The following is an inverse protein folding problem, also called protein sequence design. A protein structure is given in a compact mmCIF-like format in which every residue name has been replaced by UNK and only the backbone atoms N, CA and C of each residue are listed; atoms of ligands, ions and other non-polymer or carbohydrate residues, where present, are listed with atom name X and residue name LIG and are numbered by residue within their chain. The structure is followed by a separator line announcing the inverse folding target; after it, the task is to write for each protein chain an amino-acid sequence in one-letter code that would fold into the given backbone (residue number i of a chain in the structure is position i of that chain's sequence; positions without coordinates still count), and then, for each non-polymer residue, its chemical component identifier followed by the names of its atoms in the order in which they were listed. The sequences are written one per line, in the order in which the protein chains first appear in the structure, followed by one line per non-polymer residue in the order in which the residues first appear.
data_IF_703313134871
#
_entry.id   IF_703313134871
#
_cell.length_a   1.000
_cell.length_b   1.000
_cell.length_c   1.000
_cell.angle_alpha   90.00
_cell.angle_beta   90.00
_cell.angle_gamma   90.00
#
_symmetry.space_group_name_H-M   'P 1'
#
loop_
_entity.id
_entity.type
_entity.pdbx_description
1 polymer ?
#
# COMPACT_ATOMS: atom_id res chain seq x y z
N UNK A 1 20.87 10.93 -18.42
CA UNK A 1 20.86 11.17 -16.54
C UNK A 1 21.61 12.60 -16.81
N UNK A 2 22.91 12.31 -17.02
CA UNK A 2 24.08 13.63 -16.69
C UNK A 2 23.66 14.66 -16.59
N UNK A 3 22.77 14.62 -18.27
CA UNK A 3 22.18 16.52 -18.74
C UNK A 3 21.57 16.73 -17.77
N UNK A 4 20.98 15.69 -17.06
CA UNK A 4 19.15 16.06 -16.65
C UNK A 4 20.12 16.83 -14.82
N UNK A 5 20.94 15.66 -14.44
CA UNK A 5 21.26 16.35 -13.31
C UNK A 5 22.57 17.38 -13.54
N UNK A 6 23.15 17.90 -14.55
CA UNK A 6 23.88 19.48 -14.63
C UNK A 6 22.85 20.46 -14.99
N UNK A 7 21.78 20.44 -14.83
CA UNK A 7 20.39 21.77 -15.39
C UNK A 7 19.51 21.46 -13.61
N UNK A 8 19.39 21.04 -12.89
CA UNK A 8 18.74 20.99 -12.13
C UNK A 8 19.63 21.00 -10.58
N UNK A 9 19.20 21.34 -9.10
CA UNK A 9 19.64 21.61 -8.12
C UNK A 9 20.32 20.10 -7.92
N UNK A 10 21.66 20.15 -7.04
CA UNK A 10 22.12 18.84 -6.08
C UNK A 10 21.45 18.24 -6.09
N UNK A 11 20.02 18.71 -4.95
CA UNK A 11 19.28 17.95 -4.38
C UNK A 11 18.30 16.98 -5.36
N UNK A 12 18.10 17.51 -6.18
CA UNK A 12 17.19 16.40 -6.84
C UNK A 12 17.59 15.03 -7.03
N UNK A 13 18.21 14.16 -6.26
CA UNK A 13 19.66 13.30 -6.93
C UNK A 13 18.55 12.45 -5.95
N UNK A 14 18.11 12.71 -4.50
CA UNK A 14 17.53 12.24 -3.81
C UNK A 14 16.23 11.69 -3.65
N UNK A 15 15.39 12.57 -4.63
CA UNK A 15 14.36 13.30 -5.19
C UNK A 15 14.22 11.13 -6.72
N UNK A 16 15.17 11.44 -7.21
CA UNK A 16 15.31 10.23 -7.94
C UNK A 16 15.91 9.24 -7.53
N UNK A 17 16.63 8.65 -6.65
CA UNK A 17 16.94 7.84 -5.99
C UNK A 17 15.59 6.81 -4.85
N UNK A 18 14.55 8.26 -4.26
CA UNK A 18 13.74 7.58 -3.82
C UNK A 18 12.65 7.05 -4.82
N UNK A 19 12.43 7.70 -6.17
CA UNK A 19 11.69 7.11 -6.86
C UNK A 19 12.63 5.80 -7.49
N UNK A 20 13.77 5.65 -7.79
CA UNK A 20 14.00 4.02 -7.96
C UNK A 20 14.29 3.20 -6.98
N UNK A 21 13.95 3.54 -6.10
CA UNK A 21 13.91 2.52 -4.99
C UNK A 21 12.61 2.34 -4.41
N UNK A 22 11.05 2.91 -5.22
CA UNK A 22 9.85 2.32 -5.09
C UNK A 22 9.71 0.90 -4.78
N UNK A 23 9.97 0.42 -5.79
CA UNK A 23 10.15 -1.12 -5.54
C UNK A 23 11.09 -2.15 -4.65
N UNK A 24 11.67 -1.09 -4.23
CA UNK A 24 12.85 -1.77 -2.85
C UNK A 24 12.21 -1.76 -1.24
N UNK A 25 11.45 -2.62 -1.05
CA UNK A 25 10.66 -2.65 -0.04
C UNK A 25 10.50 -3.87 0.92
N UNK A 26 11.19 -4.71 0.73
CA UNK A 26 10.89 -6.21 1.35
C UNK A 26 12.91 -6.35 2.23
N UNK A 27 13.55 -5.49 1.73
CA UNK A 27 14.93 -5.80 2.11
C UNK A 27 15.72 -5.14 3.90
N UNK A 28 16.91 -6.07 3.87
CA UNK A 28 17.09 -5.93 5.06
C UNK A 28 18.27 -4.16 5.79
N UNK A 29 18.12 -3.62 4.67
CA UNK A 29 18.67 -2.01 4.29
C UNK A 29 17.22 -0.83 4.46
N UNK A 30 15.74 -1.24 4.54
CA UNK A 30 15.11 -0.37 5.27
C UNK A 30 14.77 -0.09 6.48
N UNK A 31 14.29 1.19 6.88
CA UNK A 31 13.60 1.42 7.57
C UNK A 31 12.85 0.26 8.41
N UNK A 32 13.15 -0.63 9.41
CA UNK A 32 11.88 -1.75 9.75
C UNK A 32 10.28 -0.67 10.16
N UNK A 33 9.46 -1.27 9.34
CA UNK A 33 8.53 -1.34 9.95
C UNK A 33 7.73 -2.84 10.06
N UNK A 34 6.46 -3.06 10.95
CA UNK A 34 5.74 -4.09 10.77
C UNK A 34 5.16 -4.35 9.73
N UNK A 35 5.70 -5.61 9.18
CA UNK A 35 5.27 -6.36 7.52
C UNK A 35 5.88 -5.87 6.07
N UNK A 36 7.21 -4.39 6.71
CA UNK A 36 7.53 -3.50 5.38
C UNK A 36 8.78 -2.95 5.92
N UNK A 37 9.50 -2.92 4.62
CA UNK A 37 10.98 -2.14 5.10
C UNK A 37 11.42 -1.52 3.96
N UNK A 38 10.77 0.01 3.73
CA UNK A 38 10.80 0.92 2.59
C UNK A 38 11.97 1.46 2.65
N UNK A 39 12.39 2.42 1.69
CA UNK A 39 13.58 3.21 1.56
C UNK A 39 12.91 3.99 1.16
N UNK A 40 11.84 4.36 0.12
CA UNK A 40 11.91 5.48 -0.77
C UNK A 40 11.59 6.54 0.44
N UNK A 41 10.27 6.36 1.37
CA UNK A 41 9.87 7.73 2.45
C UNK A 41 10.75 7.94 3.05
N UNK A 42 12.35 7.10 3.27
CA UNK A 42 13.68 8.22 3.78
C UNK A 42 14.14 8.94 3.14
N UNK A 43 14.35 8.51 1.28
CA UNK A 43 15.01 9.11 0.34
C UNK A 43 14.33 10.52 0.40
N UNK A 44 12.90 10.14 0.21
CA UNK A 44 11.87 11.67 0.29
C UNK A 44 11.48 12.11 1.55
N UNK A 45 12.06 12.09 2.50
CA UNK A 45 12.17 13.39 3.80
C UNK A 45 13.60 14.01 3.48
N UNK A 46 14.74 12.93 3.32
CA UNK A 46 15.91 13.64 2.40
C UNK A 46 15.60 14.82 1.77
N UNK A 47 15.31 14.72 0.90
CA UNK A 47 14.63 15.83 -0.69
C UNK A 47 14.11 16.77 0.33
N UNK A 48 12.93 16.05 1.18
CA UNK A 48 12.03 17.64 1.76
C UNK A 48 13.09 18.31 2.31
N UNK A 49 13.96 17.99 3.24
CA UNK A 49 14.60 18.48 3.93
C UNK A 49 15.60 19.23 3.78
N UNK A 50 16.53 19.00 2.54
CA UNK A 50 17.36 19.39 1.61
C UNK A 50 16.40 20.78 1.33
N UNK A 51 14.95 20.88 0.86
CA UNK A 51 13.81 21.77 0.75
C UNK A 51 13.27 22.17 1.38
N UNK A 52 13.67 22.94 2.38
CA UNK A 52 12.50 23.06 3.82
C UNK A 52 11.99 24.27 4.03
N UNK A 53 12.45 25.68 3.07
CA UNK A 53 12.07 26.24 2.54
C UNK A 53 10.51 26.20 1.57
N UNK A 54 11.14 25.17 0.36
CA UNK A 54 9.23 24.64 0.08
C UNK A 54 8.78 23.76 0.88
N UNK A 55 9.14 23.15 1.63
CA UNK A 55 8.55 22.25 2.41
C UNK A 55 7.69 22.95 3.50
N UNK A 56 8.00 24.00 4.09
CA UNK A 56 6.96 25.16 4.67
C UNK A 56 6.28 25.21 3.97
N UNK A 57 6.45 25.63 2.89
CA UNK A 57 5.04 26.21 1.67
C UNK A 57 3.99 24.83 1.54
N UNK A 58 4.93 23.67 1.67
CA UNK A 58 3.71 22.45 1.59
C UNK A 58 3.02 22.17 2.60
N UNK A 59 3.61 22.38 3.98
CA UNK A 59 3.30 22.19 5.04
C UNK A 59 2.01 23.12 5.19
N UNK A 60 2.35 24.37 5.25
CA UNK A 60 1.27 25.67 4.73
C UNK A 60 -0.06 25.12 4.21
N UNK A 61 0.20 24.61 2.83
CA UNK A 61 -0.86 24.40 1.83
C UNK A 61 -1.60 23.12 1.85
N UNK A 62 -0.76 22.08 2.81
CA UNK A 62 -1.50 20.91 2.99
C UNK A 62 -1.85 20.40 4.71
N UNK A 63 -1.68 22.21 5.62
CA UNK A 63 -1.72 22.04 6.68
C UNK A 63 -2.45 21.01 7.42
N UNK A 64 -4.34 20.43 7.10
CA UNK A 64 -4.88 19.53 7.84
C UNK A 64 -3.55 17.78 7.86
N UNK A 65 -2.91 17.65 6.82
CA UNK A 65 -2.39 16.45 7.02
C UNK A 65 -0.91 16.54 7.71
N UNK A 66 -0.38 17.86 7.78
CA UNK A 66 1.00 17.94 8.18
C UNK A 66 0.40 18.37 9.82
N UNK A 67 -0.89 18.26 10.45
CA UNK A 67 -1.17 18.24 11.91
C UNK A 67 -1.37 16.81 12.56
N UNK A 68 -1.93 16.08 11.02
CA UNK A 68 -2.44 14.39 11.89
C UNK A 68 -1.24 13.97 12.52
N UNK A 69 -0.17 13.69 11.95
CA UNK A 69 1.00 13.14 13.26
C UNK A 69 0.33 14.06 14.69
N UNK A 70 0.12 15.17 14.81
CA UNK A 70 0.23 15.51 16.29
C UNK A 70 -0.88 15.23 16.66
N UNK A 71 -2.19 15.32 15.93
CA UNK A 71 -3.37 14.82 16.64
C UNK A 71 -3.37 13.22 16.71
N UNK A 72 -2.63 12.24 16.26
CA UNK A 72 -2.19 10.41 16.59
C UNK A 72 -1.49 10.49 17.65
N UNK A 73 -0.56 11.33 17.95
CA UNK A 73 0.11 11.98 19.35
C UNK A 73 -0.44 12.09 20.61
N UNK A 74 -1.39 12.98 20.30
CA UNK A 74 -2.44 13.63 21.30
C UNK A 74 -3.41 12.33 21.76
N UNK A 75 -3.87 11.63 20.54
CA UNK A 75 -4.84 10.79 21.13
C UNK A 75 -4.15 9.24 21.39
N UNK A 76 -3.07 9.08 21.16
CA UNK A 76 -1.65 8.49 22.03
C UNK A 76 -1.67 8.38 23.25
N UNK A 77 -1.89 9.57 24.07
CA UNK A 77 -1.88 9.54 25.20
C UNK A 77 -2.77 9.31 26.25
N UNK A 78 -3.83 9.13 26.10
CA UNK A 78 -4.24 8.03 27.09
C UNK A 78 -4.47 6.55 27.33
N UNK A 79 -3.90 6.28 25.60
CA UNK A 79 -3.51 4.83 25.74
C UNK A 79 -2.35 4.51 25.96
N UNK A 80 -1.08 5.97 26.15
CA UNK A 80 0.23 5.81 26.45
C UNK A 80 -0.21 5.47 28.48
N UNK A 81 -0.81 6.06 28.76
CA UNK A 81 -0.97 6.17 30.20
C UNK A 81 -1.50 5.27 30.81
N UNK A 82 -2.71 4.07 30.03
CA UNK A 82 -3.48 2.84 30.85
C UNK A 82 -2.32 1.49 30.54
N UNK A 83 -1.66 1.82 29.17
CA UNK A 83 -1.28 0.67 28.38
C UNK A 83 0.72 0.44 28.39
N UNK A 84 1.08 1.90 28.64
CA UNK A 84 2.43 1.48 28.89
C UNK A 84 2.97 2.19 27.46
N UNK A 85 4.22 2.34 27.20
CA UNK A 85 4.58 2.93 25.45
C UNK A 85 5.44 2.00 25.40
N UNK A 86 5.29 0.62 24.16
CA UNK A 86 6.57 0.15 23.50
C UNK A 86 6.95 0.91 22.40
N UNK A 87 8.48 2.06 22.88
CA UNK A 87 8.77 2.50 22.05
C UNK A 87 9.27 2.41 20.51
N UNK A 88 9.80 1.44 20.14
CA UNK A 88 10.04 1.34 18.94
C UNK A 88 8.91 0.57 18.45
N UNK A 89 7.75 0.09 18.24
CA UNK A 89 6.19 0.22 17.90
C UNK A 89 5.63 1.58 17.48
N UNK A 90 5.72 2.50 19.04
CA UNK A 90 5.54 3.90 18.50
C UNK A 90 6.57 4.36 17.65
N UNK A 91 7.59 4.20 17.39
CA UNK A 91 8.77 4.71 16.38
C UNK A 91 8.54 4.48 15.19
N UNK A 92 7.99 3.10 15.12
CA UNK A 92 7.36 2.65 13.28
C UNK A 92 5.82 3.69 12.92
N UNK A 93 5.32 3.54 13.99
CA UNK A 93 3.82 4.01 13.63
C UNK A 93 3.79 5.71 13.20
N UNK A 94 5.03 6.38 14.16
CA UNK A 94 5.01 7.89 13.86
C UNK A 94 6.00 7.70 12.55
N UNK A 95 6.89 7.48 12.66
CA UNK A 95 7.38 7.22 11.02
C UNK A 95 6.81 6.37 9.89
N UNK A 96 6.34 5.74 10.36
CA UNK A 96 5.01 5.32 8.69
C UNK A 96 4.23 7.22 8.46
N UNK A 97 3.63 7.75 9.76
CA UNK A 97 2.76 8.58 9.30
C UNK A 97 3.94 9.95 8.72
N UNK A 98 5.07 10.13 9.32
CA UNK A 98 5.88 10.96 8.39
C UNK A 98 6.09 10.32 6.97
N UNK A 99 6.44 9.69 6.84
CA UNK A 99 6.76 8.92 5.58
C UNK A 99 5.93 9.20 4.65
N UNK A 100 4.71 8.60 4.92
CA UNK A 100 3.38 9.58 3.98
C UNK A 100 3.62 10.73 3.39
N UNK A 101 3.40 11.66 4.57
CA UNK A 101 3.85 12.85 4.75
C UNK A 101 4.98 13.28 3.55
N UNK A 102 6.34 12.68 4.13
CA UNK A 102 7.36 12.80 3.29
C UNK A 102 7.46 12.62 1.63
N UNK A 103 6.24 11.22 1.01
CA UNK A 103 6.03 10.92 0.13
C UNK A 103 5.18 12.67 -0.68
N UNK A 104 4.56 13.16 0.17
CA UNK A 104 3.52 13.82 -0.14
C UNK A 104 4.33 15.26 -0.72
N UNK A 105 5.35 15.89 0.51
CA UNK A 105 5.98 16.78 0.40
C UNK A 105 6.67 16.61 -0.77
N UNK A 106 7.42 15.72 -1.35
CA UNK A 106 8.60 15.45 -2.20
C UNK A 106 8.00 15.68 -3.44
N UNK A 107 6.52 15.16 -3.85
CA UNK A 107 5.70 14.69 -4.74
C UNK A 107 5.23 16.59 -5.02
N UNK A 108 4.70 17.49 -4.11
CA UNK A 108 4.77 18.45 -4.55
C UNK A 108 5.92 19.58 -4.63
N UNK A 109 6.73 19.54 -3.59
CA UNK A 109 8.28 20.27 -4.30
C UNK A 109 8.24 20.13 -5.74
N UNK A 110 8.81 19.09 -5.91
CA UNK A 110 9.35 18.43 -7.38
C UNK A 110 8.65 18.87 -8.46
N UNK A 111 7.33 18.30 -8.72
CA UNK A 111 6.56 18.91 -9.90
C UNK A 111 5.13 20.08 -9.60
N UNK A 112 5.13 20.73 -8.13
CA UNK A 112 3.94 21.51 -8.58
C UNK A 112 5.21 23.26 -8.13
N UNK A 113 6.37 23.16 -7.25
CA UNK A 113 6.77 24.05 -7.08
C UNK A 113 8.08 24.28 -7.66
N UNK A 114 9.17 22.99 -7.92
CA UNK A 114 10.19 23.30 -8.49
C UNK A 114 9.92 22.97 -10.20
N UNK A 115 8.43 22.22 -10.66
CA UNK A 115 8.42 22.12 -11.85
C UNK A 115 9.49 21.24 -12.66
N UNK A 116 10.08 20.18 -11.92
CA UNK A 116 11.11 18.93 -12.68
C UNK A 116 10.22 18.26 -14.08
N UNK A 117 10.66 18.16 -14.69
CA UNK A 117 9.68 17.50 -16.13
C UNK A 117 10.04 15.94 -15.40
N UNK A 118 8.37 15.81 -16.60
CA UNK A 118 8.51 14.59 -15.99
C UNK A 118 8.87 13.34 -16.75
N UNK A 119 9.58 13.61 -17.52
CA UNK A 119 10.40 12.56 -18.51
C UNK A 119 11.26 11.50 -17.58
N UNK A 120 12.35 12.41 -17.13
CA UNK A 120 13.51 11.62 -16.55
C UNK A 120 12.83 10.61 -15.11
N UNK A 121 12.27 11.31 -14.27
CA UNK A 121 11.18 10.69 -12.74
C UNK A 121 10.67 9.56 -13.42
N UNK A 122 9.74 9.47 -14.67
CA UNK A 122 9.12 8.28 -14.93
C UNK A 122 9.91 7.68 -15.84
N UNK A 123 11.02 8.11 -16.87
CA UNK A 123 11.43 6.74 -16.88
C UNK A 123 12.57 5.98 -15.98
N UNK A 124 12.87 6.53 -15.07
CA UNK A 124 13.32 5.89 -13.80
C UNK A 124 12.76 4.97 -13.30
N UNK A 125 11.12 5.27 -13.02
CA UNK A 125 10.60 4.70 -12.44
C UNK A 125 10.05 3.59 -12.94
N UNK A 126 10.01 3.41 -14.72
CA UNK A 126 9.34 2.36 -15.57
C UNK A 126 10.92 1.34 -15.56
N UNK A 127 11.71 1.99 -15.31
CA UNK A 127 12.96 1.10 -15.23
C UNK A 127 13.23 0.61 -14.38
N UNK A 128 13.10 1.08 -12.88
CA UNK A 128 13.29 0.29 -11.70
C UNK A 128 12.35 -0.72 -11.41
N UNK A 129 10.92 -0.90 -11.83
CA UNK A 129 10.05 -1.54 -11.60
C UNK A 129 10.21 -2.94 -12.77
N UNK A 130 10.75 -2.69 -14.23
CA UNK A 130 11.42 -3.22 -15.09
C UNK A 130 12.63 -4.33 -14.28
N UNK A 131 13.34 -3.54 -13.59
CA UNK A 131 14.40 -4.28 -12.93
C UNK A 131 13.77 -5.47 -11.57
N UNK A 132 13.36 -4.57 -10.68
CA UNK A 132 12.33 -5.15 -9.99
C UNK A 132 11.64 -6.53 -10.60
N UNK A 133 11.23 -6.58 -11.63
CA UNK A 133 10.47 -7.52 -12.43
C UNK A 133 11.18 -8.52 -12.81
N UNK A 134 12.65 -8.43 -13.67
CA UNK A 134 13.95 -8.91 -13.93
C UNK A 134 14.52 -9.93 -12.44
N UNK A 135 14.43 -9.24 -11.31
CA UNK A 135 14.89 -9.67 -10.36
C UNK A 135 13.80 -10.65 -9.97
N UNK A 136 12.56 -10.79 -10.15
CA UNK A 136 11.53 -11.85 -9.77
C UNK A 136 11.53 -13.03 -10.25
N UNK A 137 12.07 -12.80 -11.56
CA UNK A 137 12.27 -13.87 -12.61
C UNK A 137 13.47 -14.39 -12.67
N UNK A 138 14.62 -13.47 -11.85
CA UNK A 138 15.81 -14.39 -11.27
C UNK A 138 15.21 -15.26 -10.39
N UNK A 139 15.10 -14.83 -8.99
CA UNK A 139 14.50 -15.68 -7.85
C UNK A 139 13.70 -16.64 -8.27
N UNK A 140 13.12 -16.88 -9.26
CA UNK A 140 12.25 -17.71 -9.68
C UNK A 140 12.89 -18.92 -10.26
N UNK A 141 13.70 -18.54 -11.19
CA UNK A 141 14.67 -19.34 -11.54
C UNK A 141 15.73 -20.07 -10.64
N UNK A 142 16.18 -19.27 -9.81
CA UNK A 142 17.41 -19.58 -8.70
C UNK A 142 16.40 -20.75 -7.83
N UNK A 143 15.41 -20.62 -7.63
CA UNK A 143 14.16 -21.51 -6.96
C UNK A 143 13.90 -23.41 -7.77
N UNK A 144 13.40 -22.63 -9.14
CA UNK A 144 13.26 -23.95 -10.05
C UNK A 144 14.18 -24.74 -9.99
N UNK A 145 15.49 -23.81 -10.80
CA UNK A 145 16.87 -24.98 -10.51
C UNK A 145 18.11 -25.01 -9.38
N UNK A 146 17.24 -25.10 -8.55
CA UNK A 146 17.82 -25.11 -6.86
C UNK A 146 19.52 -24.34 -7.23
N UNK A 147 18.86 -23.41 -7.60
CA UNK A 147 20.65 -22.89 -7.69
C UNK A 147 20.98 -21.72 -6.41
N UNK A 148 21.35 -23.08 -5.15
CA UNK A 148 21.65 -22.26 -3.81
C UNK A 148 22.34 -20.82 -3.40
N UNK A 149 23.69 -20.57 -4.82
CA UNK A 149 24.12 -19.47 -3.80
C UNK A 149 22.93 -18.15 -4.08
N UNK A 150 22.41 -18.39 -5.07
CA UNK A 150 21.32 -17.09 -5.63
C UNK A 150 20.34 -17.41 -4.26
N UNK A 151 19.92 -18.51 -3.89
CA UNK A 151 18.54 -18.56 -2.90
C UNK A 151 19.06 -18.27 -1.78
N UNK A 152 20.85 -18.04 -1.24
CA UNK A 152 21.00 -18.42 -0.05
C UNK A 152 21.28 -16.32 -0.16
N UNK A 153 21.96 -15.71 -0.85
CA UNK A 153 22.01 -14.47 -1.49
C UNK A 153 20.27 -13.92 -0.98
N UNK A 154 19.45 -13.90 -1.38
CA UNK A 154 18.30 -13.17 -1.41
C UNK A 154 17.68 -13.39 -0.27
N UNK A 155 17.74 -14.65 0.34
CA UNK A 155 16.85 -14.86 1.80
C UNK A 155 17.79 -14.40 2.64
N UNK A 156 19.10 -13.55 2.44
CA UNK A 156 19.65 -12.63 3.19
C UNK A 156 19.49 -11.30 2.99
N UNK A 157 19.34 -11.34 1.41
CA UNK A 157 18.75 -9.92 1.34
C UNK A 157 17.18 -9.51 1.58
N UNK A 158 16.58 -10.07 1.45
CA UNK A 158 15.28 -10.43 2.06
C UNK A 158 14.86 -10.40 3.56
N UNK A 159 14.70 -9.10 3.86
CA UNK A 159 14.17 -9.06 5.51
C UNK A 159 13.10 -10.77 5.87
N UNK A 160 11.79 -10.60 4.96
CA UNK A 160 11.30 -12.10 5.44
C UNK A 160 11.19 -12.49 3.77
N UNK A 161 12.03 -13.78 3.66
CA UNK A 161 11.91 -14.48 2.75
C UNK A 161 11.32 -15.49 2.09
N UNK A 162 10.96 -15.60 1.15
CA UNK A 162 9.67 -16.36 0.71
C UNK A 162 10.17 -17.53 -0.08
N UNK A 163 12.14 -17.40 -0.45
CA UNK A 163 12.65 -18.14 -1.74
C UNK A 163 13.07 -19.11 -1.18
N UNK A 164 13.52 -19.66 0.19
CA UNK A 164 13.68 -21.04 0.81
C UNK A 164 12.09 -22.04 0.73
N UNK A 165 12.42 -23.27 0.39
CA UNK A 165 10.73 -24.18 1.08
C UNK A 165 10.89 -23.81 2.42
N UNK A 166 11.51 -23.99 3.45
CA UNK A 166 11.52 -24.15 4.61
C UNK A 166 10.93 -22.18 5.63
N UNK A 167 10.82 -21.78 4.40
CA UNK A 167 10.09 -20.19 5.01
C UNK A 167 8.82 -20.49 6.02
N UNK A 168 9.24 -20.27 7.21
CA UNK A 168 7.70 -19.97 8.17
C UNK A 168 6.38 -18.80 7.59
N UNK A 169 6.55 -18.29 6.60
CA UNK A 169 5.93 -17.68 5.89
C UNK A 169 5.06 -18.19 4.57
N UNK A 170 5.88 -19.06 4.01
CA UNK A 170 4.97 -19.93 3.09
C UNK A 170 5.95 -19.92 1.94
N UNK A 171 7.04 -20.33 1.55
CA UNK A 171 7.84 -20.64 0.84
C UNK A 171 7.60 -20.69 -0.74
N UNK A 172 9.10 -20.79 -1.47
CA UNK A 172 9.08 -21.30 -2.95
C UNK A 172 8.93 -20.52 -3.73
N UNK A 173 8.90 -19.23 -3.30
CA UNK A 173 7.92 -18.01 -4.47
C UNK A 173 8.88 -16.79 -4.21
N UNK A 174 8.73 -15.76 -5.74
CA UNK A 174 9.46 -14.74 -5.97
C UNK A 174 8.98 -14.17 -5.35
N UNK A 175 9.70 -12.90 -4.60
CA UNK A 175 9.30 -11.79 -4.27
C UNK A 175 9.38 -10.22 -4.96
N UNK A 176 10.38 -10.25 -5.79
CA UNK A 176 10.35 -8.87 -6.83
C UNK A 176 10.99 -8.16 -6.17
N UNK A 177 12.08 -8.14 -4.80
CA UNK A 177 12.54 -6.95 -3.98
C UNK A 177 11.27 -6.40 -2.82
N UNK A 178 9.80 -7.11 -3.36
CA UNK A 178 8.94 -6.34 -2.30
C UNK A 178 8.91 -7.43 -0.74
N UNK A 179 7.80 -7.10 0.17
CA UNK A 179 8.36 -7.26 1.09
C UNK A 179 7.71 -8.52 1.58
N UNK A 180 6.64 -8.69 0.21
CA UNK A 180 5.97 -10.53 0.40
C UNK A 180 5.31 -10.65 -0.79
N UNK A 181 4.96 -11.69 -0.99
CA UNK A 181 4.62 -11.54 -2.67
C UNK A 181 3.08 -10.86 -3.00
N UNK A 182 2.59 -10.94 -2.09
CA UNK A 182 0.84 -10.23 -2.33
C UNK A 182 0.93 -8.69 -1.92
N UNK A 183 2.25 -7.80 -1.86
CA UNK A 183 2.48 -6.38 -2.39
C UNK A 183 2.72 -6.39 -3.79
N UNK A 184 2.63 -6.68 -4.50
CA UNK A 184 3.05 -7.08 -5.67
C UNK A 184 1.80 -6.28 -7.04
N UNK A 185 0.68 -6.33 -6.28
CA UNK A 185 -0.97 -5.78 -6.83
C UNK A 185 -0.25 -4.30 -6.17
N UNK A 186 -0.13 -4.39 -4.93
CA UNK A 186 -0.48 -3.08 -4.15
C UNK A 186 0.64 -2.07 -5.18
N UNK A 187 1.54 -2.64 -5.67
CA UNK A 187 2.83 -1.75 -6.55
C UNK A 187 2.01 -1.88 -7.54
N UNK A 188 1.83 -2.66 -8.78
CA UNK A 188 0.99 -2.43 -10.19
C UNK A 188 -0.14 -1.41 -9.76
N UNK A 189 -1.23 -1.32 -8.72
CA UNK A 189 -1.94 -0.60 -9.19
C UNK A 189 -2.63 0.42 -8.14
N UNK A 190 -1.42 0.29 -6.98
CA UNK A 190 -1.52 1.74 -6.50
C UNK A 190 -0.39 2.34 -6.63
N UNK A 191 0.48 2.24 -7.44
CA UNK A 191 1.68 3.12 -7.76
C UNK A 191 1.21 3.24 -9.39
N UNK A 192 1.58 2.11 -9.94
CA UNK A 192 1.98 2.40 -11.80
C UNK A 192 0.66 2.40 -11.70
N UNK A 193 -0.89 2.00 -12.03
CA UNK A 193 -1.37 2.46 -12.70
C UNK A 193 -2.18 3.58 -12.33
N UNK A 194 -2.08 4.42 -11.44
CA UNK A 194 -2.15 5.99 -10.93
C UNK A 194 -1.41 6.49 -11.94
N UNK A 195 0.11 6.15 -11.82
CA UNK A 195 0.85 7.27 -13.08
C UNK A 195 0.21 6.72 -13.74
N UNK A 196 -0.04 5.91 -14.61
CA UNK A 196 -0.44 5.55 -16.07
C UNK A 196 -1.59 6.78 -16.21
N UNK A 197 -2.56 6.54 -15.43
CA UNK A 197 -3.70 7.59 -15.22
C UNK A 197 -3.10 9.31 -15.45
N UNK A 198 -2.34 9.00 -14.51
CA UNK A 198 -1.67 10.69 -14.57
C UNK A 198 -0.84 10.63 -16.06
N UNK A 199 -0.46 10.40 -16.33
CA UNK A 199 0.54 9.91 -17.52
C UNK A 199 -0.39 10.12 -18.78
N UNK A 200 -1.50 9.40 -19.27
CA UNK A 200 -2.85 9.98 -20.14
C UNK A 200 -3.33 11.14 -20.93
N UNK A 201 -2.83 12.22 -19.76
CA UNK A 201 -3.28 13.12 -19.89
C UNK A 201 -2.05 14.31 -20.50
N UNK A 202 -1.12 13.35 -20.16
CA UNK A 202 0.33 14.35 -20.26
C UNK A 202 1.44 13.97 -21.44
N UNK A 203 1.18 12.48 -21.49
CA UNK A 203 2.18 11.67 -22.68
C UNK A 203 1.71 10.60 -22.72
N UNK A 204 1.29 10.15 -24.13
CA UNK A 204 0.46 8.86 -24.38
C UNK A 204 1.31 7.80 -24.94
N UNK A 205 2.69 8.53 -24.88
CA UNK A 205 4.26 7.02 -25.47
C UNK A 205 4.33 6.47 -23.09
N UNK A 206 4.90 7.32 -22.27
CA UNK A 206 4.75 6.96 -21.12
C UNK A 206 3.51 6.57 -20.60
N UNK A 207 2.39 6.77 -21.11
CA UNK A 207 1.19 5.78 -20.26
C UNK A 207 0.97 4.53 -20.97
N UNK A 208 1.30 4.15 -22.60
CA UNK A 208 1.50 3.13 -22.94
C UNK A 208 2.76 2.27 -22.13
N UNK A 209 3.84 2.81 -22.02
CA UNK A 209 4.89 1.76 -21.62
C UNK A 209 4.40 1.86 -20.00
N UNK A 210 3.80 2.36 -19.48
CA UNK A 210 3.53 1.47 -17.64
C UNK A 210 2.62 0.96 -18.08
N UNK A 211 1.79 0.90 -18.81
CA UNK A 211 0.30 -0.02 -19.49
C UNK A 211 1.19 -1.27 -19.63
N UNK A 212 1.86 -1.04 -20.70
CA UNK A 212 2.85 -2.29 -20.94
C UNK A 212 3.54 -3.16 -20.17
N UNK A 213 4.12 -2.27 -19.33
CA UNK A 213 4.83 -2.99 -18.09
C UNK A 213 3.79 -3.25 -16.65
N UNK A 214 2.93 -3.09 -16.55
CA UNK A 214 1.55 -3.65 -15.67
C UNK A 214 1.44 -4.58 -16.25
N UNK A 215 0.63 -5.08 -17.49
CA UNK A 215 0.12 -6.04 -17.96
C UNK A 215 1.15 -7.70 -17.84
N UNK A 216 2.74 -7.23 -18.26
CA UNK A 216 3.89 -7.66 -18.44
C UNK A 216 3.57 -8.30 -17.04
N UNK A 217 4.51 -7.54 -16.04
CA UNK A 217 4.20 -7.74 -14.48
C UNK A 217 3.59 -8.69 -13.84
N UNK A 218 2.02 -8.24 -14.72
CA UNK A 218 1.00 -8.87 -13.69
C UNK A 218 0.87 -10.34 -14.38
N UNK A 219 0.81 -10.63 -15.59
CA UNK A 219 0.70 -11.84 -16.19
C UNK A 219 2.19 -13.01 -16.05
N UNK A 220 3.33 -12.05 -15.63
CA UNK A 220 4.55 -12.58 -15.74
C UNK A 220 4.65 -12.97 -13.74
N UNK A 221 4.21 -12.47 -13.14
CA UNK A 221 3.99 -12.97 -11.30
C UNK A 221 3.33 -14.17 -11.37
N UNK A 222 1.96 -14.40 -12.28
CA UNK A 222 0.82 -14.86 -11.99
C UNK A 222 1.42 -16.28 -12.38
N UNK A 223 1.96 -16.20 -13.80
CA UNK A 223 2.59 -17.31 -14.46
C UNK A 223 3.85 -18.23 -13.42
N UNK A 224 4.54 -17.05 -12.82
CA UNK A 224 5.52 -17.97 -11.76
C UNK A 224 4.84 -18.43 -10.49
N UNK A 225 3.81 -18.15 -10.39
CA UNK A 225 3.08 -18.62 -9.03
C UNK A 225 3.16 -17.82 -7.81
N UNK A 226 3.38 -16.42 -7.91
CA UNK A 226 4.34 -16.15 -7.19
C UNK A 226 3.46 -15.73 -5.58
N UNK A 227 1.80 -15.59 -6.22
CA UNK A 227 1.14 -15.53 -4.89
C UNK A 227 -0.39 -15.64 -5.44
N UNK A 228 -1.74 -16.21 -5.20
CA UNK A 228 -2.79 -16.21 -5.54
C UNK A 228 -3.50 -14.65 -5.34
N UNK A 229 -3.02 -13.88 -5.00
CA UNK A 229 -3.71 -12.61 -4.48
C UNK A 229 -3.27 -11.78 -5.93
N UNK A 230 -2.32 -11.79 -6.86
CA UNK A 230 -2.22 -11.13 -7.93
C UNK A 230 -3.19 -11.04 -8.59
N UNK A 231 -3.53 -12.68 -8.53
CA UNK A 231 -5.23 -12.48 -9.81
C UNK A 231 -5.91 -11.84 -9.12
N UNK A 232 -6.49 -12.02 -8.33
CA UNK A 232 -7.80 -10.91 -7.51
C UNK A 232 -7.46 -9.53 -7.59
N UNK A 233 -6.57 -9.17 -7.07
CA UNK A 233 -6.16 -7.85 -7.20
C UNK A 233 -6.18 -7.30 -8.94
N UNK A 234 -5.46 -7.98 -9.66
CA UNK A 234 -5.62 -7.80 -11.13
C UNK A 234 -7.34 -7.83 -11.61
N UNK A 235 -7.87 -8.52 -11.13
CA UNK A 235 -9.41 -8.83 -11.66
C UNK A 235 -10.20 -7.34 -11.24
N UNK A 236 -9.84 -7.42 -9.70
CA UNK A 236 -10.36 -6.08 -9.21
C UNK A 236 -9.82 -4.66 -9.96
N UNK A 237 -8.28 -4.72 -10.07
CA UNK A 237 -7.83 -3.59 -11.27
C UNK A 237 -8.66 -3.25 -12.37
N UNK A 238 -8.68 -4.48 -13.10
CA UNK A 238 -9.09 -4.82 -14.48
C UNK A 238 -10.71 -4.20 -14.95
N UNK A 239 -11.60 -4.55 -13.56
CA UNK A 239 -12.98 -4.00 -13.74
C UNK A 239 -12.82 -2.73 -13.79
N UNK A 240 -11.86 -2.20 -12.40
CA UNK A 240 -12.57 -0.69 -12.38
C UNK A 240 -11.26 0.21 -13.63
N UNK A 241 -10.66 -0.25 -14.74
CA UNK A 241 -10.17 0.08 -15.47
C UNK A 241 -11.57 0.08 -16.43
N UNK A 242 -12.04 -0.90 -16.56
CA UNK A 242 -12.98 -0.61 -17.36
C UNK A 242 -14.35 0.09 -17.28
N UNK A 243 -14.48 0.57 -16.37
CA UNK A 243 -15.51 1.15 -15.68
C UNK A 243 -15.03 2.72 -15.91
N UNK A 244 -13.40 3.11 -15.43
CA UNK A 244 -12.87 4.61 -15.82
C UNK A 244 -12.82 4.83 -17.51
N UNK A 245 -12.89 3.67 -18.12
CA UNK A 245 -12.52 3.53 -19.71
C UNK A 245 -13.90 3.68 -20.14
N UNK A 246 -14.70 3.42 -19.98
CA UNK A 246 -16.50 3.24 -20.94
C UNK A 246 -17.19 4.36 -20.38
N UNK A 247 -17.71 4.99 -21.35
CA UNK A 247 -18.50 5.87 -20.84
C UNK A 247 -20.17 4.85 -21.18
N UNK A 248 -20.78 5.58 -19.77
CA UNK A 248 -22.04 4.47 -19.67
C UNK A 248 -23.16 4.99 -19.85
N UNK A 249 -23.21 6.33 -20.44
CA UNK A 249 -24.57 7.12 -20.76
C UNK A 249 -25.00 6.56 -22.51
N UNK A 250 -23.96 6.70 -23.10
CA UNK A 250 -24.02 5.56 -24.74
C UNK A 250 -24.18 4.57 -24.53
N UNK A 251 -25.44 4.45 -25.34
CA UNK A 251 -25.62 2.83 -25.50
C UNK A 251 -24.85 1.82 -26.26
N UNK A 252 -24.09 2.03 -27.34
CA UNK A 252 -22.97 0.97 -27.98
C UNK A 252 -21.94 1.24 -26.78
N UNK A 253 -21.62 2.45 -26.24
CA UNK A 253 -20.02 2.00 -24.89
C UNK A 253 -20.66 1.05 -23.80
N UNK A 254 -21.63 1.18 -23.56
CA UNK A 254 -22.31 0.63 -22.41
C UNK A 254 -22.18 -0.92 -22.80
N UNK A 255 -22.51 -1.37 -24.61
CA UNK A 255 -22.61 -2.74 -23.96
C UNK A 255 -21.83 -3.20 -24.44
N UNK A 256 -20.77 -2.28 -25.00
CA UNK A 256 -19.05 -2.82 -25.00
C UNK A 256 -18.53 -2.99 -23.54
N UNK A 257 -18.52 -2.35 -22.49
CA UNK A 257 -18.61 -2.25 -21.48
C UNK A 257 -18.95 -3.75 -20.42
N UNK A 258 -20.07 -4.05 -20.89
CA UNK A 258 -20.65 -4.99 -20.36
C UNK A 258 -20.19 -6.29 -20.58
N UNK A 259 -19.73 -6.14 -22.14
CA UNK A 259 -19.19 -7.70 -22.42
C UNK A 259 -17.96 -7.64 -22.21
N UNK A 260 -16.80 -6.57 -21.98
CA UNK A 260 -15.82 -6.42 -21.39
C UNK A 260 -16.06 -6.74 -20.18
N UNK A 261 -16.68 -6.57 -19.16
CA UNK A 261 -17.27 -6.79 -17.67
C UNK A 261 -17.04 -8.35 -17.57
N UNK A 262 -18.14 -8.99 -18.45
CA UNK A 262 -18.26 -10.28 -18.36
C UNK A 262 -17.18 -10.97 -18.87
N UNK A 263 -16.32 -10.39 -19.93
CA UNK A 263 -14.68 -11.22 -20.40
C UNK A 263 -13.77 -11.12 -19.19
N UNK A 264 -13.77 -9.67 -18.45
CA UNK A 264 -12.81 -9.89 -16.99
C UNK A 264 -13.38 -10.97 -15.90
N UNK A 265 -14.45 -10.74 -15.62
CA UNK A 265 -15.26 -11.92 -14.85
C UNK A 265 -15.10 -13.67 -14.91
N UNK A 266 -14.97 -13.82 -16.37
CA UNK A 266 -15.23 -15.08 -16.97
C UNK A 266 -13.29 -15.53 -16.67
N UNK A 267 -12.16 -14.54 -17.14
CA UNK A 267 -11.12 -14.64 -17.17
C UNK A 267 -10.62 -14.37 -15.25
N UNK A 268 -11.25 -14.03 -14.32
CA UNK A 268 -10.99 -13.83 -13.28
C UNK A 268 -11.43 -15.35 -12.87
N UNK A 269 -12.58 -15.84 -13.32
CA UNK A 269 -13.14 -17.37 -12.79
C UNK A 269 -12.13 -18.12 -13.48
N UNK A 270 -11.68 -18.06 -14.84
CA UNK A 270 -11.04 -19.30 -15.51
C UNK A 270 -9.61 -19.02 -14.60
N UNK A 271 -8.99 -18.11 -14.22
CA UNK A 271 -7.30 -17.53 -13.27
C UNK A 271 -7.68 -18.14 -11.89
N UNK A 272 -9.14 -17.94 -11.27
CA UNK A 272 -9.60 -18.94 -9.82
C UNK A 272 -9.43 -19.96 -9.97
N UNK A 273 -9.73 -20.88 -11.65
CA UNK A 273 -9.89 -21.86 -11.24
C UNK A 273 -8.91 -23.03 -11.49
N UNK A 274 -7.82 -22.59 -12.19
CA UNK A 274 -6.28 -23.03 -12.38
C UNK A 274 -5.83 -22.62 -11.13
N UNK A 275 -6.53 -22.61 -10.30
CA UNK A 275 -5.40 -22.15 -8.61
C UNK A 275 -5.66 -23.07 -7.77
N UNK A 276 -5.21 -24.17 -7.28
CA UNK A 276 -5.22 -25.43 -6.41
C UNK A 276 -5.59 -24.70 -5.30
N UNK A 277 -4.97 -23.39 -4.74
CA UNK A 277 -5.71 -22.74 -3.44
C UNK A 277 -7.28 -22.00 -3.17
N UNK A 278 -7.39 -21.93 -4.71
CA UNK A 278 -9.19 -21.75 -4.62
C UNK A 278 -9.93 -22.25 -4.74
N UNK A 279 -9.73 -23.39 -4.89
CA UNK A 279 -10.45 -24.97 -5.13
C UNK A 279 -10.60 -24.88 -3.38
N UNK A 280 -9.45 -24.92 -2.69
CA UNK A 280 -9.60 -25.34 -1.09
C UNK A 280 -10.15 -24.62 -0.45
N UNK A 281 -10.74 -22.95 -0.53
CA UNK A 281 -11.52 -22.20 -0.25
C UNK A 281 -13.07 -22.50 -0.79
N UNK A 282 -13.01 -22.86 -1.64
CA UNK A 282 -14.50 -23.67 -2.34
C UNK A 282 -15.02 -24.68 -1.80
N UNK A 283 -13.91 -25.56 -1.13
CA UNK A 283 -14.35 -26.72 0.11
C UNK A 283 -14.36 -26.38 1.13
N UNK A 284 -13.51 -25.48 1.81
CA UNK A 284 -13.08 -25.52 3.74
C UNK A 284 -13.51 -23.93 3.67
N UNK A 285 -14.06 -23.18 2.71
CA UNK A 285 -14.53 -21.52 3.13
C UNK A 285 -12.65 -20.63 3.22
N UNK A 286 -13.22 -19.67 4.34
CA UNK A 286 -12.01 -19.13 4.52
C UNK A 286 -10.71 -19.81 5.11
N UNK A 287 -10.94 -20.87 5.35
CA UNK A 287 -9.71 -21.62 6.39
C UNK A 287 -9.62 -22.26 4.99
N UNK A 288 -9.77 -22.33 3.98
CA UNK A 288 -8.95 -23.08 2.66
C UNK A 288 -7.78 -22.02 2.46
N UNK A 289 -7.77 -21.16 2.20
CA UNK A 289 -6.37 -19.91 1.90
C UNK A 289 -6.31 -19.47 3.92
N UNK A 290 -5.02 -19.98 4.00
CA UNK A 290 -4.48 -20.11 5.40
C UNK A 290 -4.37 -18.36 5.33
N UNK A 291 -3.63 -17.66 4.00
CA UNK A 291 -3.27 -16.11 4.20
C UNK A 291 -4.64 -15.45 4.39
N UNK A 292 -5.54 -15.95 3.53
CA UNK A 292 -7.28 -15.15 3.98
C UNK A 292 -7.82 -15.11 5.14
N UNK A 293 -7.30 -16.19 5.91
CA UNK A 293 -8.28 -16.35 7.36
C UNK A 293 -6.94 -16.01 8.35
N UNK A 294 -5.73 -15.88 8.06
CA UNK A 294 -4.94 -15.01 8.82
C UNK A 294 -5.69 -13.40 8.92
N UNK A 295 -5.70 -12.77 7.96
CA UNK A 295 -5.90 -11.20 7.97
C UNK A 295 -7.32 -11.22 8.43
N UNK A 296 -8.67 -12.11 8.74
CA UNK A 296 -9.39 -12.09 9.30
C UNK A 296 -9.20 -12.12 10.95
N UNK A 297 -8.16 -13.03 11.33
CA UNK A 297 -8.34 -13.25 12.87
C UNK A 297 -6.94 -12.09 13.36
N UNK A 298 -6.48 -11.65 12.77
CA UNK A 298 -5.51 -10.50 12.57
C UNK A 298 -5.93 -8.97 12.68
N UNK A 299 -7.24 -8.75 12.07
CA UNK A 299 -8.21 -7.39 12.01
C UNK A 299 -9.14 -7.80 13.49
N UNK A 300 -9.46 -8.73 13.47
CA UNK A 300 -10.95 -9.34 14.13
C UNK A 300 -9.51 -9.31 16.19
N UNK A 301 -8.92 -9.63 16.26
CA UNK A 301 -8.00 -9.59 17.53
C UNK A 301 -8.11 -7.90 17.51
N UNK A 302 -7.54 -6.77 17.46
CA UNK A 302 -7.49 -5.82 17.81
C UNK A 302 -9.10 -5.27 17.48
N UNK A 303 -9.73 -5.30 16.47
CA UNK A 303 -11.02 -4.99 16.92
C UNK A 303 -11.75 -5.47 18.13
N UNK A 304 -11.94 -6.60 18.49
CA UNK A 304 -12.47 -7.09 19.70
C UNK A 304 -11.69 -6.48 20.94
N UNK A 305 -10.12 -6.21 20.71
CA UNK A 305 -9.76 -5.83 21.77
C UNK A 305 -10.17 -3.99 22.06
N UNK A 306 -10.40 -3.17 21.11
CA UNK A 306 -11.22 -1.93 20.59
C UNK A 306 -12.53 -2.11 21.93
N UNK A 307 -13.17 -2.94 22.12
CA UNK A 307 -14.31 -2.99 22.64
C UNK A 307 -14.69 -3.64 24.33
N UNK A 308 -13.18 -4.13 24.75
CA UNK A 308 -13.17 -4.30 26.14
C UNK A 308 -12.69 -3.10 27.03
N UNK A 309 -12.42 -1.96 26.31
CA UNK A 309 -12.50 -0.41 26.41
C UNK A 309 -13.64 0.63 25.81
N UNK A 310 -14.27 1.20 26.51
CA UNK A 310 -14.92 1.80 25.27
C UNK A 310 -14.45 3.23 25.32
N UNK A 311 -13.66 4.01 26.05
CA UNK A 311 -13.25 4.81 25.17
C UNK A 311 -12.06 4.39 24.53
N UNK A 312 -11.33 3.43 24.35
CA UNK A 312 -10.66 3.35 23.28
C UNK A 312 -10.98 2.93 21.86
N UNK A 313 -12.48 2.77 21.65
CA UNK A 313 -13.15 2.86 20.50
C UNK A 313 -13.05 4.45 19.82
N UNK A 314 -12.54 5.29 20.99
CA UNK A 314 -12.35 6.65 20.25
C UNK A 314 -11.20 7.22 19.71
N UNK A 315 -10.51 6.53 20.78
CA UNK A 315 -8.91 7.39 21.00
C UNK A 315 -7.77 6.40 20.35
N UNK A 316 -8.31 4.79 20.15
CA UNK A 316 -7.43 3.44 20.38
C UNK A 316 -6.77 3.35 22.01
N UNK A 317 -5.66 2.62 21.20
CA UNK A 317 -4.79 2.06 22.84
C UNK A 317 -3.67 3.18 22.79
N UNK A 318 -3.23 3.43 21.76
CA UNK A 318 -1.87 4.87 21.44
C UNK A 318 -1.15 3.89 20.60
N UNK A 319 -0.16 4.88 19.78
CA UNK A 319 0.53 4.52 18.47
C UNK A 319 1.82 3.62 19.27
N UNK A 320 2.06 2.47 18.90
CA UNK A 320 2.67 1.04 18.98
C UNK A 320 2.18 0.27 20.33
N UNK A 321 0.98 0.31 20.58
CA UNK A 321 -0.14 -0.28 21.58
C UNK A 321 -0.51 -1.37 20.69
N UNK A 322 -0.58 -2.08 18.92
CA UNK A 322 -1.75 -2.94 18.45
C UNK A 322 -1.66 -4.09 19.39
N UNK A 323 -0.42 -4.41 19.94
CA UNK A 323 -0.48 -5.73 20.88
C UNK A 323 -0.79 -6.07 21.82
N UNK A 324 -1.17 -4.72 22.08
CA UNK A 324 -2.35 -4.78 23.82
C UNK A 324 -3.89 -4.86 23.06
N UNK A 325 -3.97 -4.48 22.39
CA UNK A 325 -5.83 -4.40 21.59
C UNK A 325 -5.61 -5.94 21.14
N UNK A 326 -4.35 -6.30 20.67
CA UNK A 326 -4.33 -7.92 19.94
C UNK A 326 -5.00 -9.15 21.64
N UNK A 327 -3.76 -8.50 22.86
CA UNK A 327 -4.21 -9.37 23.86
C UNK A 327 -5.25 -9.46 24.51
N UNK A 328 -5.83 -7.99 23.98
CA UNK A 328 -7.17 -7.77 25.01
C UNK A 328 -8.61 -8.52 24.43
N UNK A 329 -8.73 -8.82 22.87
CA UNK A 329 -9.85 -9.13 22.03
C UNK A 329 -9.73 -10.51 21.41
N UNK A 330 -8.06 -11.43 21.74
CA UNK A 330 -8.11 -12.57 21.50
C UNK A 330 -8.82 -13.65 21.24
N UNK A 331 -9.21 -14.00 22.93
CA UNK A 331 -10.31 -14.24 23.43
C UNK A 331 -11.71 -14.36 22.88
N UNK A 332 -12.09 -13.24 22.39
CA UNK A 332 -13.73 -12.87 22.27
C UNK A 332 -13.24 -13.15 20.45
N UNK A 333 -12.25 -12.99 19.76
CA UNK A 333 -12.18 -13.37 18.71
C UNK A 333 -11.85 -14.59 18.38
N UNK A 334 -11.44 -15.26 19.27
CA UNK A 334 -12.14 -16.87 19.33
C UNK A 334 -13.23 -17.42 19.02
N UNK A 335 -14.12 -16.95 20.33
CA UNK A 335 -15.49 -16.88 20.62
C UNK A 335 -16.28 -16.83 19.25
N UNK A 336 -15.84 -15.68 18.48
CA UNK A 336 -16.96 -15.23 17.74
C UNK A 336 -16.12 -15.86 16.48
N UNK A 337 -15.01 -16.82 15.83
CA UNK A 337 -14.75 -17.59 15.09
C UNK A 337 -14.90 -18.55 15.56
N UNK A 338 -15.30 -19.35 16.17
CA UNK A 338 -15.54 -20.56 16.63
C UNK A 338 -17.17 -20.44 16.47
N UNK A 339 -18.37 -19.45 16.83
CA UNK A 339 -19.53 -19.38 16.62
C UNK A 339 -19.89 -18.76 15.40
N UNK A 340 -18.92 -18.77 14.34
CA UNK A 340 -18.91 -18.95 12.93
C UNK A 340 -18.20 -20.36 11.99
N UNK A 341 -18.45 -21.45 13.14
CA UNK A 341 -17.77 -22.68 12.46
C UNK A 341 -16.48 -22.95 12.10
N UNK A 342 -15.33 -21.39 12.76
CA UNK A 342 -14.30 -21.54 11.77
C UNK A 342 -13.03 -22.10 13.34
N UNK A 343 -11.90 -21.55 12.80
CA UNK A 343 -10.50 -22.29 13.85
C UNK A 343 -10.46 -21.00 14.69
N UNK A 344 -10.96 -20.83 15.49
CA UNK A 344 -10.79 -19.68 16.56
C UNK A 344 -9.63 -19.98 17.02
N UNK A 345 -8.83 -21.11 17.61
CA UNK A 345 -7.39 -20.94 18.23
C UNK A 345 -6.35 -20.09 17.34
N UNK A 346 -6.69 -19.79 16.01
CA UNK A 346 -5.81 -19.04 15.33
C UNK A 346 -5.84 -18.06 16.00
N UNK A 347 -6.74 -17.30 16.14
CA UNK A 347 -6.53 -15.65 16.72
C UNK A 347 -5.87 -15.67 18.35
N UNK A 348 -6.22 -16.57 19.24
CA UNK A 348 -4.67 -16.59 20.38
C UNK A 348 -3.67 -17.42 20.26
N UNK A 349 -3.64 -18.09 19.30
CA UNK A 349 -2.10 -18.87 18.69
C UNK A 349 -1.30 -17.77 18.25
N UNK A 350 -2.36 -16.23 17.57
CA UNK A 350 -1.48 -15.18 16.66
C UNK A 350 -1.18 -14.45 17.81
N UNK A 351 -2.03 -13.97 19.14
CA UNK A 351 -1.71 -13.13 20.25
C UNK A 351 -0.48 -13.56 20.75
N UNK A 352 -0.50 -14.93 21.36
CA UNK A 352 0.56 -15.79 22.11
C UNK A 352 1.71 -15.68 20.99
N UNK A 353 2.07 -15.65 19.73
CA UNK A 353 3.19 -16.14 19.06
C UNK A 353 3.66 -14.14 18.90
N UNK A 354 3.40 -13.19 19.20
CA UNK A 354 3.21 -12.01 18.68
C UNK A 354 3.77 -11.27 20.09
N UNK A 355 4.94 -9.79 19.82
CA UNK A 355 4.99 -9.15 21.03
C UNK A 355 4.78 -7.67 19.65
N UNK A 356 5.53 -6.65 21.01
CA UNK A 356 4.87 -5.38 20.28
C UNK A 356 6.01 -4.67 19.15
N UNK A 357 6.99 -5.21 19.13
CA UNK A 357 8.31 -5.36 17.60
C UNK A 357 7.26 -5.83 16.28
N UNK A 358 6.97 -7.41 16.76
CA UNK A 358 6.63 -8.05 15.49
C UNK A 358 4.76 -7.99 15.48
N UNK A 359 3.66 -7.47 16.11
CA UNK A 359 2.71 -7.45 15.94
C UNK A 359 1.89 -6.96 14.18
N UNK A 360 1.22 -7.52 13.74
CA UNK A 360 0.66 -6.42 12.54
C UNK A 360 -0.97 -6.79 12.61
N UNK A 361 -1.77 -5.98 11.55
CA UNK A 361 -3.01 -6.69 11.34
C UNK A 361 -3.76 -6.46 9.65
N UNK A 362 -2.25 -6.49 8.97
CA UNK A 362 -2.03 -6.87 7.90
C UNK A 362 -3.29 -5.39 7.06
N UNK A 363 -3.46 -4.64 7.42
CA UNK A 363 -4.67 -3.49 7.29
C UNK A 363 -4.66 -2.16 8.16
N UNK A 364 -4.55 -1.49 7.18
CA UNK A 364 -4.39 0.09 7.63
C UNK A 364 -5.39 0.55 8.17
N UNK A 365 -6.37 0.21 8.26
CA UNK A 365 -7.90 0.50 8.93
C UNK A 365 -7.84 0.30 10.34
N UNK A 366 -7.44 -1.21 10.41
CA UNK A 366 -7.77 -1.70 11.51
C UNK A 366 -6.39 -1.04 12.24
N UNK A 367 -5.43 -0.88 11.68
CA UNK A 367 -4.03 -0.64 12.35
C UNK A 367 -4.66 0.97 13.21
N UNK A 368 -4.98 1.93 11.87
CA UNK A 368 -5.19 3.33 12.57
C UNK A 368 -6.29 3.45 13.64
N UNK A 369 -7.78 2.30 13.74
CA UNK A 369 -8.30 2.29 14.61
C UNK A 369 -7.84 1.86 15.75
N UNK A 370 -6.85 0.76 15.75
CA UNK A 370 -6.44 0.01 16.98
C UNK A 370 -5.47 1.31 17.65
N UNK A 371 -4.55 1.78 16.59
CA UNK A 371 -3.54 3.15 17.59
C UNK A 371 -4.91 4.22 17.87
N UNK A 372 -5.21 5.10 17.30
CA UNK A 372 -5.89 6.22 16.91
C UNK A 372 -7.32 6.41 17.32
N UNK A 373 -8.62 5.09 17.22
CA UNK A 373 -9.27 4.83 17.25
C UNK A 373 -10.40 5.62 16.22
N UNK A 374 -11.48 5.75 16.47
CA UNK A 374 -12.49 6.57 14.90
C UNK A 374 -12.08 7.76 15.09
N UNK A 375 -11.78 8.58 15.99
CA UNK A 375 -11.54 9.79 15.95
C UNK A 375 -10.02 9.99 15.07
N UNK A 376 -9.08 9.36 15.16
CA UNK A 376 -7.89 9.20 14.22
C UNK A 376 -8.23 8.77 12.85
N UNK A 377 -9.52 7.83 12.38
CA UNK A 377 -9.55 7.60 10.76
C UNK A 377 -10.56 9.06 10.42
N UNK A 378 -11.09 8.98 10.93
CA UNK A 378 -11.87 10.52 10.78
C UNK A 378 -11.25 11.37 10.76
N UNK A 379 -10.15 11.95 11.37
CA UNK A 379 -9.19 13.38 11.16
C UNK A 379 -8.47 12.78 9.96
N UNK A 380 -7.95 11.29 9.63
CA UNK A 380 -7.30 11.33 8.35
C UNK A 380 -7.81 11.19 7.22
N UNK A 381 -8.88 10.48 6.95
CA UNK A 381 -10.40 11.00 5.99
C UNK A 381 -10.53 12.52 5.88
N UNK A 382 -10.83 13.26 6.71
CA UNK A 382 -11.18 14.61 6.52
C UNK A 382 -9.77 15.56 6.19
N UNK A 383 -8.66 15.25 6.67
CA UNK A 383 -7.27 15.66 6.30
C UNK A 383 -7.19 15.49 5.03
N UNK A 384 -7.76 14.56 4.42
CA UNK A 384 -7.09 13.83 3.05
C UNK A 384 -8.43 14.39 2.25
N UNK A 385 -9.68 14.70 2.28
CA UNK A 385 -10.83 15.62 1.72
C UNK A 385 -10.27 16.44 1.54
N UNK A 386 -9.69 17.45 2.98
CA UNK A 386 -9.56 18.73 2.69
C UNK A 386 -8.27 19.18 2.01
N UNK A 387 -7.53 18.10 2.46
CA UNK A 387 -6.35 18.57 1.14
C UNK A 387 -6.85 18.23 -0.51
N UNK A 388 -7.55 17.60 -0.71
CA UNK A 388 -8.03 17.60 -2.44
C UNK A 388 -9.08 18.74 -2.26
N UNK A 389 -9.60 19.13 -1.31
CA UNK A 389 -9.90 20.28 -1.44
C UNK A 389 -9.78 21.75 -1.31
N UNK A 390 -8.88 21.90 0.17
CA UNK A 390 -8.73 23.24 -0.11
C UNK A 390 -7.56 23.79 -0.40
N UNK A 391 -6.85 23.29 -1.29
CA UNK A 391 -5.79 23.19 -2.54
C UNK A 391 -7.04 24.72 -3.60
N UNK A 392 -8.17 24.97 -3.01
CA UNK A 392 -8.92 26.21 -3.79
C UNK A 392 -8.78 27.20 -3.23
N UNK A 393 -8.23 28.09 -4.28
CA UNK A 393 -9.11 29.23 -4.33
C UNK A 393 -10.65 29.28 -4.54
N UNK A 394 -11.50 30.23 -3.94
CA UNK A 394 -13.26 29.99 -4.42
C UNK A 394 -13.40 30.29 -5.61
N UNK A 395 -12.90 30.51 -6.68
CA UNK A 395 -13.43 31.12 -8.05
C UNK A 395 -13.37 29.81 -8.78
N UNK A 396 -12.68 28.50 -8.52
CA UNK A 396 -12.98 26.73 -9.40
C UNK A 396 -13.83 26.24 -9.28
N UNK A 397 -15.14 26.04 -8.65
CA UNK A 397 -16.09 25.61 -7.91
C UNK A 397 -17.08 24.89 -9.19
N UNK A 398 -17.33 25.75 -10.18
CA UNK A 398 -17.73 25.30 -11.60
C UNK A 398 -17.37 23.80 -12.26
N UNK A 399 -16.36 22.98 -12.00
CA UNK A 399 -16.26 22.25 -12.20
C UNK A 399 -15.76 21.12 -11.21
N UNK A 400 -16.75 19.96 -10.98
CA UNK A 400 -17.20 18.93 -10.16
C UNK A 400 -15.53 18.27 -9.85
N UNK A 401 -15.04 18.16 -8.35
CA UNK A 401 -14.09 17.49 -7.77
C UNK A 401 -14.09 16.11 -8.15
N UNK A 402 -15.18 15.63 -8.67
CA UNK A 402 -15.15 13.89 -8.64
C UNK A 402 -15.67 13.44 -10.23
N UNK A 403 -14.49 13.20 -11.02
CA UNK A 403 -14.55 12.93 -11.79
C UNK A 403 -14.58 11.22 -11.64
N UNK A 404 -15.06 10.52 -12.90
CA UNK A 404 -14.73 8.75 -12.61
C UNK A 404 -13.91 8.45 -12.14
N UNK A 405 -12.47 8.63 -13.16
CA UNK A 405 -11.35 8.59 -12.84
C UNK A 405 -11.25 8.71 -11.31
N UNK A 406 -11.06 9.87 -10.78
CA UNK A 406 -10.97 10.40 -9.03
C UNK A 406 -11.58 9.02 -7.99
N UNK A 407 -13.08 8.78 -8.30
CA UNK A 407 -13.95 7.91 -7.83
C UNK A 407 -13.45 6.46 -7.82
N UNK A 408 -12.97 6.09 -9.03
CA UNK A 408 -12.31 4.83 -9.03
C UNK A 408 -11.22 4.72 -8.42
N UNK A 409 -10.31 5.25 -8.23
CA UNK A 409 -9.16 5.71 -7.73
C UNK A 409 -9.01 5.68 -6.39
N UNK A 410 -10.14 6.22 -5.68
CA UNK A 410 -10.60 6.23 -4.43
C UNK A 410 -10.93 4.71 -4.04
N UNK A 411 -12.03 4.42 -4.68
CA UNK A 411 -12.45 2.81 -4.64
C UNK A 411 -10.99 2.06 -4.43
N UNK A 412 -10.19 2.21 -5.05
CA UNK A 412 -9.02 1.02 -5.79
C UNK A 412 -7.80 1.17 -4.41
N UNK A 413 -7.67 2.91 -3.67
CA UNK A 413 -6.87 2.95 -2.71
C UNK A 413 -7.48 2.26 -1.42
N UNK A 414 -9.02 2.37 -1.14
CA UNK A 414 -10.00 1.65 -0.60
C UNK A 414 -9.56 0.31 -0.10
N UNK A 415 -9.89 -0.52 -1.49
CA UNK A 415 -9.53 -1.88 -1.41
C UNK A 415 -8.25 -2.19 -0.97
N UNK A 416 -6.98 -1.53 -1.31
CA UNK A 416 -5.91 -1.69 -1.14
C UNK A 416 -5.18 -1.62 0.13
N UNK A 417 -5.61 -0.60 0.55
CA UNK A 417 -5.52 -0.33 2.40
C UNK A 417 -6.12 -1.52 3.47
N UNK A 418 -6.75 -2.17 2.74
CA UNK A 418 -7.97 -3.41 3.50
C UNK A 418 -6.38 -4.47 3.72
N UNK A 419 -5.76 -4.60 2.80
CA UNK A 419 -4.76 -5.17 2.55
C UNK A 419 -3.59 -5.03 2.58
N UNK A 420 -3.06 -3.94 3.28
CA UNK A 420 -1.34 -3.53 3.17
C UNK A 420 -1.90 -2.61 5.00
N UNK A 421 -0.77 -2.87 5.54
CA UNK A 421 -1.42 -1.79 6.85
C UNK A 421 -0.42 -0.83 7.05
N UNK A 422 0.46 -0.47 6.41
CA UNK A 422 1.33 0.31 6.28
C UNK A 422 1.38 2.29 5.56
N UNK A 423 1.27 3.15 6.59
CA UNK A 423 1.15 4.43 6.79
C UNK A 423 1.48 4.86 5.26
N UNK A 424 3.16 4.52 5.43
CA UNK A 424 4.08 5.31 4.30
C UNK A 424 3.69 4.70 2.95
N UNK A 425 3.05 3.75 2.99
CA UNK A 425 2.61 3.42 1.21
C UNK A 425 1.99 4.79 0.63
N UNK A 426 2.68 4.69 -0.44
CA UNK A 426 2.78 5.85 -1.61
C UNK A 426 1.50 6.39 -2.21
N UNK A 427 0.52 5.21 -2.42
CA UNK A 427 -0.80 5.55 -3.02
C UNK A 427 -1.54 6.19 -2.20
N UNK A 428 -2.35 6.80 -1.24
CA UNK A 428 -2.85 7.92 -0.62
C UNK A 428 -1.97 8.84 -0.59
N UNK A 429 -0.76 9.69 -0.75
CA UNK A 429 0.08 10.52 -0.82
C UNK A 429 -0.33 10.89 -2.79
N UNK A 430 0.00 10.09 -3.24
CA UNK A 430 0.04 10.11 -4.97
C UNK A 430 -1.30 10.21 -5.42
N UNK A 431 -2.23 9.89 -4.63
CA UNK A 431 -3.31 10.54 -4.57
C UNK A 431 -4.26 11.71 -4.33
N UNK A 432 -3.52 12.26 -3.08
CA UNK A 432 -4.08 13.24 -2.59
C UNK A 432 -3.07 14.54 -3.56
N UNK A 433 -2.03 14.05 -4.20
CA UNK A 433 -0.85 15.32 -4.98
C UNK A 433 -1.58 14.97 -6.47
N UNK A 434 -1.94 14.12 -7.18
CA UNK A 434 -2.86 13.80 -8.40
C UNK A 434 -4.08 14.45 -8.44
N UNK A 435 -5.26 14.37 -7.74
CA UNK A 435 -6.50 15.09 -7.42
C UNK A 435 -6.18 16.60 -7.51
N UNK A 436 -4.74 16.91 -6.67
CA UNK A 436 -4.95 18.82 -6.67
C UNK A 436 -4.17 19.17 -8.38
N UNK A 437 -3.99 18.37 -9.12
CA UNK A 437 -3.36 18.51 -10.40
C UNK A 437 -4.01 18.18 -11.56
N UNK A 438 -4.94 17.28 -11.50
CA UNK A 438 -5.63 16.65 -12.33
C UNK A 438 -7.04 18.06 -12.53
N UNK A 439 -6.66 19.34 -12.19
CA UNK A 439 -7.24 20.43 -12.61
C UNK A 439 -6.85 21.58 -13.44
N UNK A 440 -5.69 21.45 -13.41
CA UNK A 440 -4.42 22.81 -14.30
C UNK A 440 -4.16 21.69 -15.81
#
# INVERSE_FOLDING_TARGET
MLRFLATQDRNVIWLLLGIALLPVDGTTLGLYAPFWSPISPALFAVYCLCNWRQLHIVAVKYLPMFLLPVACIILSIPGWLRFGIHFNAAFMSLTGLLGMLATLGALVIAFHIKRIPWNMPIRLLIAAYWCSFAVGVVQWFSIHLRFEPLVNYFSHLMYRQYITDSSVWGGGRPQFLFAEPSYIGMHLFGILLPFMWLMRGRDSIYAKRLRDLIVVYAIGTMLMQAGTRIVIDSVVALLIAIIVHNTWHDRKQRLRGMVQFAGACLLGLLGVLADSRLSSIAENGAQGDGSFFARIYQSLDPLCGLLTHPWTLLTGYGAGNIINAVWAGASKAEQLLNGLGMNGGAATGFAAGMNADTVWTMCAYTSIIAEYGLIGLVLLVIASIVSMTRVFDTAAAEHGVWSKTVICWLVLIVYLYIQCENYAFAALPLFIFAVSKLRE
#
